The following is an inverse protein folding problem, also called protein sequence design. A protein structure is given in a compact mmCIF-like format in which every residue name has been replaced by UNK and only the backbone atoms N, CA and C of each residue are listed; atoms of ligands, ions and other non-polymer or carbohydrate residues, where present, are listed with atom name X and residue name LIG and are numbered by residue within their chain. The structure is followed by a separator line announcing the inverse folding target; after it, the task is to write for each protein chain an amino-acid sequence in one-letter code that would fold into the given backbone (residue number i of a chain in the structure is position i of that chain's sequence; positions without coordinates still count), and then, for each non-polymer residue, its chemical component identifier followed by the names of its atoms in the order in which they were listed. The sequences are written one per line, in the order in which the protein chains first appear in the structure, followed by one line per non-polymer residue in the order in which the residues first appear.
data_IF_409251057938
#
_entry.id   IF_409251057938
#
_cell.length_a   1.000
_cell.length_b   1.000
_cell.length_c   1.000
_cell.angle_alpha   90.00
_cell.angle_beta   90.00
_cell.angle_gamma   90.00
#
_symmetry.space_group_name_H-M   'P 1'
#
loop_
_entity.id
_entity.type
_entity.pdbx_description
1 polymer ?
#
# COMPACT_ATOMS: atom_id res chain seq x y z
N UNK A 1 5.21 -0.59 -6.47
CA UNK A 1 4.76 0.61 -5.28
C UNK A 1 5.96 1.76 -4.61
N UNK A 2 5.30 2.94 -4.38
CA UNK A 2 6.34 3.68 -3.83
C UNK A 2 6.56 4.10 -2.09
N UNK A 3 7.42 4.13 -1.68
CA UNK A 3 7.21 4.41 -0.06
C UNK A 3 7.87 5.20 0.12
N UNK A 4 7.94 6.42 1.22
CA UNK A 4 8.52 7.55 1.74
C UNK A 4 9.15 7.25 2.95
N UNK A 5 10.19 7.09 3.15
CA UNK A 5 10.39 6.46 4.51
C UNK A 5 11.44 7.85 5.11
N UNK A 6 11.22 8.77 5.97
CA UNK A 6 11.72 9.69 6.54
C UNK A 6 11.84 9.53 8.49
N UNK A 7 13.27 9.76 8.60
CA UNK A 7 13.84 9.35 10.17
C UNK A 7 13.73 7.87 10.01
N UNK A 8 13.52 6.68 9.54
CA UNK A 8 13.33 4.99 9.70
C UNK A 8 11.63 4.95 10.12
N UNK A 9 11.14 6.22 9.56
CA UNK A 9 9.43 5.61 9.75
C UNK A 9 8.92 5.78 7.70
N UNK A 10 7.64 5.30 7.84
CA UNK A 10 6.76 5.52 6.81
C UNK A 10 6.28 6.55 6.90
N UNK A 11 6.25 7.48 6.06
CA UNK A 11 5.38 8.80 5.81
C UNK A 11 4.37 8.83 4.69
N UNK A 12 4.74 7.83 4.05
CA UNK A 12 3.70 7.72 3.23
C UNK A 12 4.03 6.67 2.22
N UNK A 13 3.04 6.73 1.45
CA UNK A 13 2.93 4.94 0.61
C UNK A 13 1.81 4.98 -0.62
N UNK A 14 2.60 4.93 -1.69
CA UNK A 14 1.55 5.03 -3.24
C UNK A 14 1.84 4.43 -4.06
N UNK A 15 0.57 3.23 -4.75
CA UNK A 15 1.15 2.63 -5.50
C UNK A 15 0.89 3.10 -6.80
N UNK A 16 1.45 2.45 -7.31
CA UNK A 16 2.85 2.81 -9.03
C UNK A 16 2.02 2.15 -9.91
N UNK A 17 1.14 1.22 -9.75
CA UNK A 17 -0.08 0.66 -10.31
C UNK A 17 -0.97 0.22 -9.42
N UNK A 18 -2.02 1.52 -10.43
CA UNK A 18 -3.82 1.06 -9.92
C UNK A 18 -4.25 0.72 -11.56
N UNK A 19 -4.77 -1.12 -11.76
CA UNK A 19 -5.06 -1.44 -12.95
C UNK A 19 -6.23 -0.40 -13.41
N UNK A 20 -6.18 0.68 -14.26
CA UNK A 20 -7.35 1.60 -14.63
C UNK A 20 -8.14 0.57 -15.46
N UNK A 21 -9.49 0.24 -14.26
CA UNK A 21 -10.60 -0.58 -15.13
C UNK A 21 -11.33 -0.25 -14.27
N UNK A 22 -12.70 -0.23 -14.84
CA UNK A 22 -14.31 0.20 -14.63
C UNK A 22 -14.57 0.41 -13.56
N UNK A 23 -13.63 0.02 -12.21
CA UNK A 23 -14.45 0.14 -10.75
C UNK A 23 -13.32 1.02 -9.88
N UNK A 24 -12.89 2.21 -10.74
CA UNK A 24 -12.02 3.45 -9.96
C UNK A 24 -12.06 3.60 -7.99
N UNK A 25 -13.38 3.85 -8.15
CA UNK A 25 -14.50 4.35 -7.05
C UNK A 25 -13.75 3.50 -5.91
N UNK A 26 -13.71 1.89 -5.65
CA UNK A 26 -13.81 0.77 -5.21
C UNK A 26 -11.97 0.70 -4.49
N UNK A 27 -11.14 1.33 -5.75
CA UNK A 27 -10.11 0.98 -5.84
C UNK A 27 -9.52 1.71 -5.20
N UNK A 28 -9.52 3.61 -5.31
CA UNK A 28 -9.46 4.24 -4.76
C UNK A 28 -9.48 4.32 -3.32
N UNK A 29 -10.96 3.89 -3.09
CA UNK A 29 -11.39 3.73 -1.09
C UNK A 29 -10.41 2.70 -1.15
N UNK A 30 -9.98 1.42 -1.45
CA UNK A 30 -9.00 0.65 -0.95
C UNK A 30 -7.57 1.34 -1.13
N UNK A 31 -7.36 1.67 -1.59
CA UNK A 31 -6.02 2.52 -1.96
C UNK A 31 -5.48 3.37 -0.58
N UNK A 32 -6.87 4.02 -0.28
CA UNK A 32 -6.49 5.11 0.77
C UNK A 32 -6.34 4.13 2.23
N UNK A 33 -7.34 3.67 2.47
CA UNK A 33 -7.37 2.56 3.50
C UNK A 33 -5.85 1.84 3.28
N UNK A 34 -5.38 1.49 2.66
CA UNK A 34 -4.02 0.45 2.78
C UNK A 34 -3.20 1.63 2.34
N UNK A 35 -2.63 2.60 2.32
CA UNK A 35 -2.06 3.85 3.02
C UNK A 35 -1.95 4.01 4.44
N UNK A 36 -3.23 4.04 4.87
CA UNK A 36 -3.33 4.60 6.40
C UNK A 36 -2.74 3.84 7.31
N UNK A 37 -3.33 2.07 7.33
CA UNK A 37 -2.95 1.18 7.06
C UNK A 37 -1.33 0.72 7.59
N UNK A 38 -1.01 1.58 6.53
CA UNK A 38 0.54 1.39 6.12
C UNK A 38 1.86 1.56 7.09
N UNK A 39 1.27 3.37 6.98
CA UNK A 39 1.47 4.23 7.89
C UNK A 39 1.01 3.89 9.10
N UNK A 40 0.18 3.77 9.67
CA UNK A 40 -0.34 3.37 10.95
C UNK A 40 0.67 1.77 11.24
N UNK A 41 0.52 0.82 10.59
CA UNK A 41 1.86 -0.37 11.02
C UNK A 41 3.18 -0.14 11.20
N UNK A 42 3.63 0.65 10.40
CA UNK A 42 5.22 1.33 10.05
C UNK A 42 5.82 -0.50 8.95
N UNK A 43 5.06 -0.64 8.56
CA UNK A 43 5.12 -1.99 8.23
C UNK A 43 4.47 -2.43 7.04
N UNK A 44 4.96 -3.64 6.05
CA UNK A 44 4.41 -4.22 5.58
C UNK A 44 2.79 -4.95 5.84
N UNK A 45 2.61 -5.05 7.53
CA UNK A 45 2.17 -6.17 8.32
C UNK A 45 0.68 -5.18 8.15
N UNK A 46 0.28 -4.93 6.86
CA UNK A 46 -1.14 -4.60 6.88
C UNK A 46 -2.68 -5.91 6.30
N UNK A 47 -3.88 -5.10 6.52
CA UNK A 47 -4.89 -6.08 6.53
C UNK A 47 -5.35 -5.67 4.65
N UNK A 48 -5.88 -6.57 3.79
CA UNK A 48 -6.60 -6.34 2.79
C UNK A 48 -7.98 -5.88 2.96
N UNK A 49 -8.27 -5.25 2.09
CA UNK A 49 -9.43 -4.18 1.74
C UNK A 49 -10.61 -5.48 1.44
N UNK A 50 -11.56 -5.28 2.29
CA UNK A 50 -12.81 -6.78 1.51
C UNK A 50 -13.31 -5.75 0.15
N UNK A 51 -13.31 -6.38 -0.86
CA UNK A 51 -13.69 -6.09 -1.97
C UNK A 51 -12.53 -5.80 -2.80
N UNK A 52 -11.34 -5.48 -2.56
CA UNK A 52 -9.92 -5.20 -3.50
C UNK A 52 -9.40 -6.05 -3.30
N UNK A 53 -9.42 -7.36 -3.48
CA UNK A 53 -8.72 -8.50 -2.98
C UNK A 53 -7.23 -8.02 -3.91
N UNK A 54 -7.53 -7.75 -5.48
CA UNK A 54 -6.52 -7.92 -6.21
C UNK A 54 -5.61 -6.44 -6.05
N UNK A 55 -5.91 -5.54 -5.49
CA UNK A 55 -5.22 -4.34 -5.23
C UNK A 55 -4.69 -4.56 -3.90
N UNK A 56 -5.49 -5.28 -2.76
CA UNK A 56 -4.43 -5.62 -1.45
C UNK A 56 -3.86 -6.35 -1.30
N UNK A 57 -3.42 -7.52 -2.65
CA UNK A 57 -2.63 -8.49 -2.80
C UNK A 57 -1.12 -7.48 -3.41
N UNK A 58 -1.61 -6.63 -4.45
CA UNK A 58 -0.43 -6.16 -5.31
C UNK A 58 0.26 -4.64 -4.80
N UNK A 59 -0.28 -4.37 -4.20
CA UNK A 59 0.04 -3.49 -2.46
C UNK A 59 0.76 -4.43 -1.45
N UNK A 60 0.25 -5.33 -1.19
CA UNK A 60 1.52 -5.80 -0.08
C UNK A 60 3.07 -6.36 -0.47
N UNK A 61 2.69 -7.00 -2.01
CA UNK A 61 3.82 -7.82 -2.35
C UNK A 61 5.09 -6.35 -2.87
N UNK A 62 3.65 -5.30 -3.35
CA UNK A 62 4.69 -4.15 -3.03
C UNK A 62 5.58 -3.25 -2.38
N UNK A 63 4.55 -3.59 -1.04
CA UNK A 63 4.62 -2.94 0.53
C UNK A 63 5.70 -4.05 0.78
N UNK A 64 6.01 -5.18 0.73
CA UNK A 64 7.06 -5.87 1.04
C UNK A 64 8.55 -6.12 0.91
N UNK A 65 8.33 -5.48 -0.64
CA UNK A 65 9.52 -5.22 -1.29
C UNK A 65 10.35 -4.09 -0.67
N UNK A 66 9.14 -3.14 -0.58
CA UNK A 66 9.57 -1.36 -0.86
C UNK A 66 10.00 -1.17 0.92
N UNK A 67 9.46 -1.80 1.72
CA UNK A 67 10.39 -2.22 3.25
C UNK A 67 11.29 -2.70 3.04
N UNK A 68 11.47 -3.98 2.14
CA UNK A 68 12.90 -4.60 2.20
C UNK A 68 13.78 -3.75 1.30
N UNK A 69 13.57 -3.16 0.83
CA UNK A 69 14.42 -2.02 -0.02
C UNK A 69 15.06 -0.86 0.77
N UNK A 70 14.04 -0.42 1.55
CA UNK A 70 14.09 1.02 2.60
C UNK A 70 15.04 0.32 3.94
N UNK A 71 15.32 -0.76 4.29
CA UNK A 71 16.30 -1.64 5.06
C UNK A 71 15.25 -1.30 6.31
N UNK A 72 14.58 -1.45 6.37
CA UNK A 72 13.59 -1.15 7.98
C UNK A 72 12.84 -2.61 8.28
#
# INVERSE_FOLDING_TARGET
MKITVQNGKITDAQAVQAPSGSSDRYTQLSVSQLREQTITAQSANIQGVSGASFTSYGWYTSLVSAVAKAGI
#
